data_IF_406866185728
#
_entry.id   IF_406866185728
#
_cell.length_a   1.000
_cell.length_b   1.000
_cell.length_c   1.000
_cell.angle_alpha   90.00
_cell.angle_beta   90.00
_cell.angle_gamma   90.00
#
_symmetry.space_group_name_H-M   'P 1'
#
loop_
_entity.id
_entity.type
_entity.pdbx_description
1 polymer ?
#
# COMPACT_ATOMS: atom_id res chain seq x y z
N UNK A 1 -8.84 -17.88 1.79
CA UNK A 1 -8.31 -17.50 3.41
C UNK A 1 -8.16 -16.21 3.58
N UNK A 2 -6.91 -15.99 2.79
CA UNK A 2 -6.42 -14.50 2.97
C UNK A 2 -7.53 -13.07 2.65
N UNK A 3 -7.97 -13.88 1.36
CA UNK A 3 -9.20 -12.61 0.48
C UNK A 3 -10.11 -12.31 1.45
N UNK A 4 -10.69 -12.90 2.48
CA UNK A 4 -11.48 -13.09 3.20
C UNK A 4 -11.06 -12.45 4.39
N UNK A 5 -9.88 -12.91 4.71
CA UNK A 5 -9.79 -11.79 6.24
C UNK A 5 -9.53 -10.21 5.69
N UNK A 6 -8.95 -9.82 4.41
CA UNK A 6 -8.94 -8.73 4.21
C UNK A 6 -10.07 -8.13 4.13
N UNK A 7 -10.60 -8.70 3.01
CA UNK A 7 -12.58 -8.19 3.53
C UNK A 7 -12.92 -8.23 4.57
N UNK A 8 -13.07 -8.70 5.72
CA UNK A 8 -13.23 -8.55 6.89
C UNK A 8 -13.20 -7.31 7.86
N UNK A 9 -11.36 -7.11 7.25
CA UNK A 9 -10.64 -6.57 8.15
C UNK A 9 -11.17 -5.01 7.71
N UNK A 10 -11.52 -4.73 6.13
CA UNK A 10 -12.05 -3.82 5.85
C UNK A 10 -13.07 -3.64 6.06
N UNK A 11 -14.10 -4.39 5.73
CA UNK A 11 -15.55 -4.22 6.79
C UNK A 11 -14.94 -3.46 7.99
N UNK A 12 -14.46 -4.16 8.53
CA UNK A 12 -14.54 -3.86 10.18
C UNK A 12 -13.45 -2.72 10.97
N UNK A 13 -13.21 -1.87 9.59
CA UNK A 13 -12.50 -0.42 9.59
C UNK A 13 -13.89 0.61 8.75
N UNK A 14 -14.94 -0.27 8.52
CA UNK A 14 -15.88 0.69 7.92
C UNK A 14 -16.11 0.88 5.98
N UNK A 15 -14.48 0.33 5.59
CA UNK A 15 -14.26 0.58 4.35
C UNK A 15 -15.61 -0.76 3.80
N UNK A 16 -16.62 -0.28 2.90
CA UNK A 16 -17.05 -0.95 1.89
C UNK A 16 -16.02 -1.64 0.45
N UNK A 17 -15.70 -2.70 0.81
CA UNK A 17 -15.17 -3.25 -0.34
C UNK A 17 -15.47 -3.44 -1.85
N UNK A 18 -15.70 -2.85 -2.98
CA UNK A 18 -16.20 -2.84 -4.31
C UNK A 18 -15.26 -4.19 -5.21
N UNK A 19 -15.83 -5.08 -5.05
CA UNK A 19 -14.66 -5.54 -6.29
C UNK A 19 -14.89 -5.52 -7.49
N UNK A 20 -14.28 -5.48 -8.56
CA UNK A 20 -14.14 -5.80 -10.04
C UNK A 20 -15.84 -6.52 -10.55
N UNK A 21 -15.74 -7.52 -9.82
CA UNK A 21 -16.63 -8.42 -10.22
C UNK A 21 -18.12 -7.94 -10.18
N UNK A 22 -18.01 -7.19 -9.24
CA UNK A 22 -19.46 -6.35 -8.23
C UNK A 22 -19.97 -5.22 -9.37
N UNK A 23 -18.81 -4.64 -9.82
CA UNK A 23 -18.97 -3.64 -10.44
C UNK A 23 -19.56 -3.83 -12.32
N UNK A 24 -19.01 -4.93 -12.71
CA UNK A 24 -19.18 -5.68 -13.56
C UNK A 24 -20.72 -6.42 -14.01
N UNK A 25 -21.30 -6.99 -12.60
CA UNK A 25 -22.42 -7.40 -12.33
C UNK A 25 -23.51 -6.29 -12.40
N UNK A 26 -22.92 -4.85 -11.90
CA UNK A 26 -23.65 -3.78 -12.03
C UNK A 26 -23.67 -3.18 -13.08
N UNK A 27 -23.01 -3.53 -14.23
CA UNK A 27 -23.46 -2.70 -15.54
C UNK A 27 -23.75 -3.69 -15.97
N UNK A 28 -23.56 -5.04 -16.36
CA UNK A 28 -24.64 -5.95 -17.21
C UNK A 28 -26.17 -5.83 -16.55
N UNK A 29 -26.48 -5.33 -15.53
CA UNK A 29 -27.82 -5.50 -15.16
C UNK A 29 -28.63 -3.79 -15.29
N UNK A 30 -27.83 -3.00 -15.94
CA UNK A 30 -27.89 -1.48 -16.45
C UNK A 30 -28.29 -1.77 -17.75
N UNK A 31 -27.74 -2.55 -18.75
CA UNK A 31 -27.47 -3.35 -19.57
C UNK A 31 -28.82 -4.04 -20.05
N UNK A 32 -29.19 -4.71 -18.88
CA UNK A 32 -30.30 -6.05 -19.63
C UNK A 32 -31.32 -4.85 -19.25
N UNK A 33 -31.33 -3.76 -17.95
CA UNK A 33 -32.72 -2.65 -17.90
C UNK A 33 -32.94 -1.72 -19.12
N UNK A 34 -32.20 -1.78 -20.02
CA UNK A 34 -32.33 -1.12 -21.11
C UNK A 34 -31.82 0.30 -20.70
N UNK A 35 -30.97 0.74 -19.64
CA UNK A 35 -30.17 1.78 -19.24
C UNK A 35 -28.71 2.17 -19.79
N UNK A 36 -28.26 1.22 -20.40
CA UNK A 36 -26.88 1.33 -20.90
C UNK A 36 -26.96 0.46 -22.22
N UNK A 37 -26.11 1.18 -23.40
CA UNK A 37 -25.74 -0.27 -24.33
C UNK A 37 -24.51 -1.13 -23.79
N UNK A 38 -24.51 -1.63 -24.70
CA UNK A 38 -23.19 -2.50 -24.12
C UNK A 38 -21.90 -2.02 -23.92
N UNK A 39 -21.70 -1.30 -25.16
CA UNK A 39 -20.89 -0.08 -25.87
C UNK A 39 -20.47 0.60 -24.62
N UNK A 40 -21.46 1.43 -24.07
CA UNK A 40 -21.09 2.40 -22.94
C UNK A 40 -20.95 1.59 -21.66
N UNK A 41 -21.56 0.39 -21.46
CA UNK A 41 -20.73 -0.29 -20.16
C UNK A 41 -19.60 -0.85 -20.43
N UNK A 42 -18.88 -1.10 -21.83
CA UNK A 42 -17.44 -1.63 -21.91
C UNK A 42 -16.34 -0.41 -21.14
N UNK A 43 -16.95 0.93 -22.39
CA UNK A 43 -15.77 1.89 -21.75
C UNK A 43 -16.11 2.41 -20.79
N UNK A 44 -17.00 2.20 -19.44
CA UNK A 44 -17.50 2.52 -18.32
C UNK A 44 -16.51 1.62 -17.42
N UNK A 45 -16.70 0.55 -17.44
CA UNK A 45 -15.98 -0.55 -17.05
C UNK A 45 -13.84 0.19 -17.22
N UNK A 46 -13.67 0.10 -18.50
CA UNK A 46 -12.39 0.57 -18.94
C UNK A 46 -11.84 1.79 -17.77
N UNK A 47 -13.23 3.01 -17.68
CA UNK A 47 -12.28 4.23 -17.38
C UNK A 47 -12.64 3.74 -15.35
N UNK A 48 -13.41 3.29 -14.99
CA UNK A 48 -13.39 2.43 -13.75
C UNK A 48 -12.07 1.72 -13.19
N UNK A 49 -11.63 1.15 -13.86
CA UNK A 49 -9.95 0.02 -13.79
C UNK A 49 -8.84 1.42 -13.93
N UNK A 50 -9.11 1.92 -14.77
CA UNK A 50 -7.82 3.52 -15.23
C UNK A 50 -7.66 3.97 -14.20
N UNK A 51 -9.16 4.36 -13.65
CA UNK A 51 -9.10 5.37 -12.45
C UNK A 51 -9.16 4.55 -10.91
N UNK A 52 -9.34 3.71 -11.04
CA UNK A 52 -8.89 2.66 -9.49
C UNK A 52 -7.41 2.45 -9.87
N UNK A 53 -6.91 2.13 -10.21
CA UNK A 53 -5.35 2.11 -10.39
C UNK A 53 -5.08 3.33 -9.85
N UNK A 54 -4.85 4.44 -10.60
CA UNK A 54 -3.97 6.05 -10.36
C UNK A 54 -4.84 6.19 -8.98
N UNK A 55 -5.86 5.87 -8.56
CA UNK A 55 -6.43 6.25 -7.02
C UNK A 55 -6.03 5.36 -6.16
N UNK A 56 -5.65 3.37 -6.34
CA UNK A 56 -4.96 2.57 -5.69
C UNK A 56 -3.62 3.00 -5.19
N UNK A 57 -2.59 3.76 -6.63
CA UNK A 57 -1.39 4.04 -6.26
C UNK A 57 -1.18 5.54 -5.07
N UNK A 58 -2.07 6.29 -5.61
CA UNK A 58 -1.86 7.50 -4.55
C UNK A 58 -2.46 6.59 -3.26
N UNK A 59 -3.44 5.89 -3.16
CA UNK A 59 -4.02 6.00 -1.56
C UNK A 59 -2.83 5.13 -1.22
N UNK A 60 -2.24 4.49 -1.72
CA UNK A 60 -0.74 3.24 -1.33
C UNK A 60 0.56 4.23 -0.68
N UNK A 61 0.19 4.91 -0.98
CA UNK A 61 1.77 6.35 -0.96
C UNK A 61 1.42 6.84 0.48
N UNK A 62 -0.06 7.15 0.33
CA UNK A 62 -0.51 7.88 1.55
C UNK A 62 -0.48 6.62 2.48
N UNK A 63 -1.02 5.85 2.64
CA UNK A 63 -1.06 5.04 3.55
C UNK A 63 0.33 4.33 4.14
N UNK A 64 1.36 4.14 3.48
CA UNK A 64 2.53 3.90 3.49
C UNK A 64 3.29 5.45 4.54
N UNK A 65 2.91 6.16 4.30
CA UNK A 65 3.53 8.04 4.75
C UNK A 65 2.98 7.40 6.51
N UNK A 66 1.53 7.43 6.03
CA UNK A 66 0.93 7.30 7.50
C UNK A 66 1.15 6.13 8.77
N UNK A 67 2.16 4.69 7.94
CA UNK A 67 2.45 4.09 8.58
C UNK A 67 3.50 3.96 9.11
N UNK A 68 4.36 4.80 8.00
CA UNK A 68 5.77 5.36 8.62
C UNK A 68 5.29 5.93 9.99
N UNK A 69 4.58 7.34 9.84
CA UNK A 69 4.36 8.37 10.87
C UNK A 69 4.12 7.64 12.17
N UNK A 70 3.27 6.87 12.09
CA UNK A 70 3.19 5.69 13.21
C UNK A 70 4.23 5.12 13.63
N UNK A 71 4.85 4.87 13.11
CA UNK A 71 5.94 3.35 13.66
C UNK A 71 6.99 4.72 13.92
N UNK A 72 7.27 6.13 13.87
CA UNK A 72 8.16 6.78 14.14
C UNK A 72 7.28 7.42 15.37
N UNK A 73 6.42 7.95 15.53
CA UNK A 73 5.36 8.21 16.75
C UNK A 73 5.45 6.73 18.26
N UNK A 74 5.65 5.95 17.56
CA UNK A 74 6.01 4.42 18.08
C UNK A 74 7.10 4.48 18.97
N UNK A 75 8.23 5.18 18.65
CA UNK A 75 9.57 5.02 18.71
C UNK A 75 10.08 3.55 18.01
N UNK A 76 9.72 2.85 17.10
CA UNK A 76 9.87 1.62 16.09
C UNK A 76 10.95 2.55 14.88
N UNK A 77 12.02 1.82 14.98
CA UNK A 77 13.00 2.32 14.14
C UNK A 77 12.75 1.71 12.80
N UNK A 78 12.80 2.02 11.76
CA UNK A 78 12.42 1.18 10.43
C UNK A 78 13.62 0.43 9.96
N UNK A 79 14.00 -0.56 9.20
CA UNK A 79 15.34 -1.33 9.29
C UNK A 79 16.09 -0.23 8.29
N UNK A 80 16.03 0.53 7.46
CA UNK A 80 16.78 1.44 6.80
C UNK A 80 17.36 2.04 7.89
N UNK A 81 16.36 2.96 8.68
CA UNK A 81 17.47 3.16 10.07
C UNK A 81 18.27 2.83 10.96
N UNK A 82 17.87 1.33 10.85
CA UNK A 82 18.93 0.41 11.62
C UNK A 82 20.18 0.10 10.90
N UNK A 83 19.70 -0.23 9.45
CA UNK A 83 21.26 -0.55 8.78
C UNK A 83 22.31 1.12 8.57
N UNK A 84 21.62 2.27 8.15
CA UNK A 84 22.04 3.44 8.45
C UNK A 84 22.94 3.97 9.66
N UNK A 85 22.91 3.13 10.77
CA UNK A 85 23.02 3.30 12.28
C UNK A 85 24.07 2.40 12.40
N UNK A 86 24.07 0.81 11.97
CA UNK A 86 24.79 0.05 11.91
C UNK A 86 26.40 0.35 11.27
N UNK A 87 26.04 0.85 9.76
CA UNK A 87 26.71 1.10 8.81
C UNK A 87 27.85 2.51 9.75
N UNK A 88 27.08 3.43 10.37
CA UNK A 88 28.29 4.46 10.92
C UNK A 88 28.84 4.39 12.30
N UNK A 89 28.38 3.13 12.80
CA UNK A 89 28.72 2.23 13.63
C UNK A 89 29.93 1.94 13.33
N UNK A 90 29.70 0.87 12.56
CA UNK A 90 31.64 0.13 11.71
C UNK A 90 32.02 0.93 11.14
N UNK A 91 31.67 1.93 11.02
CA UNK A 91 32.97 3.28 10.30
C UNK A 91 33.92 3.78 11.27
N UNK A 92 32.78 3.84 12.25
CA UNK A 92 33.50 5.04 13.66
C UNK A 92 34.55 4.07 14.34
N UNK A 93 34.07 2.56 14.35
CA UNK A 93 34.58 1.35 14.85
C UNK A 93 36.24 1.53 14.03
N UNK A 94 36.02 0.86 12.66
CA UNK A 94 37.28 1.30 12.01
C UNK A 94 38.13 2.61 11.53
N UNK A 95 37.46 4.02 12.13
CA UNK A 95 38.44 5.03 12.15
C UNK A 95 39.32 4.62 13.91
N UNK A 96 38.63 4.31 15.05
CA UNK A 96 38.93 4.28 16.17
C UNK A 96 39.99 3.42 16.06
N UNK A 97 39.73 2.13 15.58
CA UNK A 97 40.77 1.10 16.03
C UNK A 97 42.12 1.63 14.81
N UNK A 98 41.85 2.78 13.94
CA UNK A 98 43.20 3.00 13.16
C UNK A 98 43.78 3.92 13.94
N UNK A 99 42.97 5.10 14.72
CA UNK A 99 43.82 5.78 16.08
C UNK A 99 44.11 5.33 17.16
N UNK A 100 43.82 4.14 17.53
CA UNK A 100 44.05 3.78 18.98
C UNK A 100 44.39 2.56 18.52
N UNK A 101 45.08 1.47 17.46
CA UNK A 101 45.21 0.36 17.12
C UNK A 101 45.11 -0.86 18.58
N UNK A 102 44.45 -1.37 19.39
CA UNK A 102 44.54 -2.42 20.02
C UNK A 102 45.78 -3.05 20.14
N UNK A 103 46.82 -2.89 21.00
CA UNK A 103 48.11 -3.87 21.00
C UNK A 103 46.95 -4.99 21.74
N UNK A 104 47.15 -6.16 20.75
CA UNK A 104 47.09 -6.98 21.88
C UNK A 104 47.54 -7.39 22.96
#
# INVERSE_FOLDING_TARGET
>A
MIDLMKKTMLASVGLAVVTKDKVLESLDELVEKGKLTQEEAAEMSDKIVEEGKTETDKAKVEASKLFNDMLHRANVVTKDQYDALAQRVTELEGRLHKEFPNSD
#
